data_IF_689788420899
#
_entry.id   IF_689788420899
#
_cell.length_a   1.000
_cell.length_b   1.000
_cell.length_c   1.000
_cell.angle_alpha   90.00
_cell.angle_beta   90.00
_cell.angle_gamma   90.00
#
_symmetry.space_group_name_H-M   'P 1'
#
loop_
_entity.id
_entity.type
_entity.pdbx_description
1 polymer ?
#
# COMPACT_ATOMS: atom_id res chain seq x y z
N UNK A 1 -25.44 -47.08 -23.52
CA UNK A 1 -24.51 -47.45 -22.26
C UNK A 1 -25.58 -46.69 -20.87
N UNK A 2 -26.28 -47.57 -20.18
CA UNK A 2 -26.96 -46.87 -18.90
C UNK A 2 -26.62 -46.73 -17.48
N UNK A 3 -26.66 -45.57 -18.06
CA UNK A 3 -25.77 -44.92 -16.78
C UNK A 3 -26.99 -45.15 -15.29
N UNK A 4 -26.90 -45.78 -14.65
CA UNK A 4 -27.59 -46.44 -13.09
C UNK A 4 -27.48 -45.60 -12.02
N UNK A 5 -28.09 -44.54 -12.45
CA UNK A 5 -28.43 -43.55 -10.92
C UNK A 5 -29.07 -44.16 -9.70
N UNK A 6 -28.50 -44.70 -8.74
CA UNK A 6 -29.54 -45.45 -7.43
C UNK A 6 -29.81 -44.26 -6.56
N UNK A 7 -30.59 -43.67 -6.23
CA UNK A 7 -30.68 -42.62 -5.43
C UNK A 7 -31.51 -43.52 -3.70
N UNK A 8 -30.24 -43.30 -3.03
CA UNK A 8 -30.29 -43.91 -1.79
C UNK A 8 -31.21 -42.73 -0.70
N UNK A 9 -31.78 -43.34 0.42
CA UNK A 9 -32.34 -42.81 1.40
C UNK A 9 -31.12 -43.57 2.70
N UNK A 10 -30.76 -42.25 3.73
CA UNK A 10 -30.21 -43.18 4.76
C UNK A 10 -30.84 -42.04 6.10
N UNK A 11 -31.11 -43.16 6.78
CA UNK A 11 -31.46 -42.81 8.16
C UNK A 11 -30.17 -42.82 9.01
N UNK A 12 -29.58 -42.51 10.11
CA UNK A 12 -28.57 -42.29 10.75
C UNK A 12 -29.21 -41.55 12.11
N UNK A 13 -28.90 -42.04 13.32
CA UNK A 13 -29.14 -41.20 14.49
C UNK A 13 -27.92 -40.75 14.78
N UNK A 14 -27.68 -39.34 14.82
CA UNK A 14 -26.62 -38.93 15.21
C UNK A 14 -26.81 -38.58 16.77
N UNK A 15 -25.86 -39.18 17.56
CA UNK A 15 -25.50 -38.93 18.99
C UNK A 15 -25.35 -37.28 19.56
N UNK A 16 -26.46 -37.02 19.64
CA UNK A 16 -26.52 -36.05 20.65
C UNK A 16 -25.34 -36.03 21.72
N UNK A 17 -24.89 -35.41 21.97
CA UNK A 17 -24.18 -34.74 23.30
C UNK A 17 -25.40 -34.51 24.60
N UNK A 18 -25.17 -35.55 25.81
CA UNK A 18 -25.92 -35.71 27.05
C UNK A 18 -25.05 -34.65 27.68
N UNK A 19 -25.74 -33.56 28.15
CA UNK A 19 -25.37 -33.19 29.45
C UNK A 19 -26.35 -33.48 30.88
N UNK A 20 -25.68 -33.22 31.90
CA UNK A 20 -26.05 -33.86 33.07
C UNK A 20 -27.36 -33.39 34.16
N UNK A 21 -27.69 -34.27 34.14
CA UNK A 21 -29.01 -34.02 35.31
C UNK A 21 -30.46 -33.43 35.04
N UNK A 22 -31.12 -34.09 35.82
CA UNK A 22 -32.62 -34.01 35.38
C UNK A 22 -33.91 -34.81 35.16
N UNK A 23 -34.91 -35.31 36.28
CA UNK A 23 -35.89 -36.41 35.60
C UNK A 23 -36.82 -35.55 35.03
N UNK A 24 -37.52 -36.24 33.96
CA UNK A 24 -39.10 -36.15 34.08
C UNK A 24 -38.72 -36.55 32.02
N UNK A 25 -40.29 -36.70 31.64
CA UNK A 25 -40.21 -37.57 30.93
C UNK A 25 -40.92 -35.81 29.55
N UNK A 26 -40.42 -35.93 28.79
CA UNK A 26 -40.98 -35.36 27.86
C UNK A 26 -40.49 -35.79 26.45
N UNK A 27 -41.06 -36.73 25.30
CA UNK A 27 -40.79 -36.99 24.15
C UNK A 27 -39.73 -35.84 23.44
N UNK A 28 -38.89 -35.06 23.62
CA UNK A 28 -37.99 -34.23 22.38
C UNK A 28 -38.14 -35.16 21.61
N UNK A 29 -38.58 -35.11 20.30
CA UNK A 29 -38.50 -35.51 19.15
C UNK A 29 -37.43 -34.69 18.94
N UNK A 30 -36.06 -35.43 18.72
CA UNK A 30 -34.88 -34.77 18.35
C UNK A 30 -35.34 -34.56 16.64
N UNK A 31 -35.52 -33.56 16.05
CA UNK A 31 -35.38 -33.28 14.97
C UNK A 31 -34.03 -33.35 14.07
N UNK A 32 -33.67 -34.76 13.57
CA UNK A 32 -32.57 -34.59 12.89
C UNK A 32 -32.79 -33.64 11.57
N UNK A 33 -32.06 -32.84 11.71
CA UNK A 33 -31.69 -32.32 10.50
C UNK A 33 -31.65 -33.28 8.96
N UNK A 34 -32.00 -33.42 7.46
CA UNK A 34 -32.23 -34.21 6.97
C UNK A 34 -30.45 -34.35 6.46
N UNK A 35 -29.74 -35.23 6.28
CA UNK A 35 -28.57 -35.06 6.06
C UNK A 35 -28.50 -34.90 4.16
N UNK A 36 -27.72 -34.04 4.10
CA UNK A 36 -28.12 -33.73 2.15
C UNK A 36 -27.84 -35.06 1.54
N UNK A 37 -28.57 -35.47 0.87
CA UNK A 37 -28.55 -36.14 -0.27
C UNK A 37 -27.60 -36.39 -1.01
N UNK A 38 -26.25 -37.18 -1.42
CA UNK A 38 -25.66 -37.77 -1.76
C UNK A 38 -25.17 -38.70 -3.25
N UNK A 39 -25.51 -38.45 -4.56
CA UNK A 39 -25.45 -39.66 -5.36
C UNK A 39 -23.60 -39.65 -5.28
N UNK A 40 -23.09 -41.23 -5.51
CA UNK A 40 -22.12 -41.58 -5.51
C UNK A 40 -21.52 -42.19 -6.79
N UNK A 41 -20.91 -41.60 -7.76
CA UNK A 41 -20.53 -42.52 -9.23
C UNK A 41 -19.34 -42.87 -8.98
N UNK A 42 -19.27 -44.48 -9.45
CA UNK A 42 -17.92 -45.29 -9.01
C UNK A 42 -17.37 -45.06 -10.70
N UNK A 43 -15.68 -44.46 -10.69
CA UNK A 43 -15.17 -44.72 -11.88
C UNK A 43 -14.75 -45.74 -12.42
N UNK A 44 -14.94 -46.77 -11.83
CA UNK A 44 -14.02 -48.11 -12.02
C UNK A 44 -15.25 -49.20 -11.52
N UNK A 45 -15.58 -49.76 -12.62
CA UNK A 45 -16.75 -51.20 -12.69
C UNK A 45 -16.17 -52.13 -11.74
N UNK A 46 -15.11 -52.44 -11.36
CA UNK A 46 -14.40 -53.71 -10.56
C UNK A 46 -15.06 -52.97 -9.12
N UNK A 47 -14.59 -51.79 -8.20
CA UNK A 47 -15.19 -51.29 -7.66
C UNK A 47 -16.28 -51.43 -7.39
N UNK A 48 -17.21 -50.99 -8.11
CA UNK A 48 -19.05 -51.59 -7.79
C UNK A 48 -19.01 -52.99 -7.63
N UNK A 49 -18.37 -53.81 -8.80
CA UNK A 49 -18.35 -55.41 -8.18
C UNK A 49 -18.29 -56.22 -7.04
N UNK A 50 -16.59 -55.42 -6.29
CA UNK A 50 -16.31 -55.83 -5.13
C UNK A 50 -17.54 -55.08 -4.32
N UNK A 51 -18.35 -53.88 -3.78
CA UNK A 51 -19.17 -53.55 -3.16
C UNK A 51 -20.34 -54.49 -3.31
N UNK A 52 -21.08 -54.74 -4.46
CA UNK A 52 -21.95 -55.54 -4.59
C UNK A 52 -22.10 -57.03 -4.27
N UNK A 53 -21.13 -57.11 -4.28
CA UNK A 53 -20.55 -58.96 -3.25
C UNK A 53 -20.66 -58.66 -2.04
N UNK A 54 -19.76 -57.41 -1.60
CA UNK A 54 -20.16 -57.85 0.45
C UNK A 54 -21.52 -57.54 0.94
N UNK A 55 -22.58 -56.45 -0.18
CA UNK A 55 -23.94 -56.33 -0.02
C UNK A 55 -24.21 -57.57 0.05
N UNK A 56 -23.80 -58.46 -0.79
CA UNK A 56 -24.81 -59.63 -1.17
C UNK A 56 -24.41 -60.15 0.21
N UNK A 57 -23.14 -60.91 0.72
CA UNK A 57 -22.37 -61.31 1.20
C UNK A 57 -22.97 -60.92 3.25
N UNK A 58 -23.17 -59.74 2.88
CA UNK A 58 -23.32 -59.33 5.05
C UNK A 58 -25.16 -58.98 4.87
N UNK A 59 -25.74 -59.29 3.72
CA UNK A 59 -27.11 -58.29 3.47
C UNK A 59 -27.37 -57.47 4.03
N UNK A 60 -26.68 -56.65 3.48
CA UNK A 60 -26.77 -54.89 3.49
C UNK A 60 -27.29 -54.14 2.07
N UNK A 61 -27.83 -52.98 1.95
CA UNK A 61 -27.97 -52.33 0.91
C UNK A 61 -26.43 -51.65 0.36
N UNK A 62 -26.24 -51.56 -0.54
CA UNK A 62 -24.71 -50.83 -1.60
C UNK A 62 -25.14 -49.64 -0.53
N UNK A 63 -25.56 -48.56 0.03
CA UNK A 63 -25.89 -47.66 0.61
C UNK A 63 -25.01 -47.35 2.51
N UNK A 64 -25.83 -48.57 2.66
CA UNK A 64 -25.36 -49.05 4.43
C UNK A 64 -23.54 -49.52 4.28
N UNK A 65 -23.17 -50.26 3.08
CA UNK A 65 -22.21 -50.65 3.19
C UNK A 65 -20.74 -49.45 2.68
N UNK A 66 -21.28 -48.94 1.82
CA UNK A 66 -20.87 -47.32 1.23
C UNK A 66 -20.63 -46.23 2.85
N UNK A 67 -21.76 -46.52 3.55
CA UNK A 67 -21.62 -45.76 4.86
C UNK A 67 -20.83 -46.27 5.77
N UNK A 68 -20.69 -47.58 5.78
CA UNK A 68 -19.58 -48.07 7.32
C UNK A 68 -18.07 -47.56 6.70
N UNK A 69 -18.00 -47.89 5.17
CA UNK A 69 -16.43 -47.65 4.71
C UNK A 69 -16.43 -46.57 4.91
N UNK A 70 -17.18 -45.25 4.57
CA UNK A 70 -17.06 -43.90 5.25
C UNK A 70 -16.76 -43.77 6.49
N UNK A 71 -17.23 -44.29 7.52
CA UNK A 71 -17.28 -43.84 8.59
C UNK A 71 -15.83 -44.90 9.22
N UNK A 72 -15.40 -45.90 8.78
CA UNK A 72 -14.30 -46.40 9.18
C UNK A 72 -13.36 -45.04 8.71
N UNK A 73 -13.04 -44.91 7.80
CA UNK A 73 -12.21 -43.63 6.72
C UNK A 73 -12.32 -42.32 7.72
N UNK A 74 -13.79 -41.95 8.19
CA UNK A 74 -13.65 -40.60 8.95
C UNK A 74 -12.19 -39.94 9.88
N UNK A 75 -12.12 -41.11 10.83
CA UNK A 75 -10.88 -40.60 11.73
C UNK A 75 -9.56 -40.25 11.29
N UNK A 76 -9.53 -41.06 9.99
CA UNK A 76 -8.50 -41.08 9.17
C UNK A 76 -8.19 -39.43 8.51
N UNK A 77 -9.26 -39.64 7.79
CA UNK A 77 -9.47 -38.26 7.18
C UNK A 77 -9.91 -37.12 8.11
N UNK A 78 -9.77 -36.59 9.39
CA UNK A 78 -10.15 -36.05 10.35
C UNK A 78 -8.62 -35.34 10.50
N UNK A 79 -7.56 -36.55 10.79
CA UNK A 79 -6.45 -36.14 11.10
C UNK A 79 -5.69 -35.66 10.05
N UNK A 80 -5.78 -35.93 8.75
CA UNK A 80 -5.50 -35.74 7.63
C UNK A 80 -6.06 -34.07 7.61
N UNK A 81 -6.80 -34.19 7.83
CA UNK A 81 -7.51 -32.61 7.99
C UNK A 81 -6.85 -31.49 8.86
N UNK A 82 -6.27 -31.87 10.37
CA UNK A 82 -5.91 -31.29 11.88
C UNK A 82 -4.46 -31.06 10.94
N UNK A 83 -3.86 -32.26 10.41
CA UNK A 83 -2.74 -31.93 10.25
C UNK A 83 -1.92 -30.76 8.57
N UNK A 84 -3.33 -30.77 7.97
CA UNK A 84 -3.75 -29.96 7.06
C UNK A 84 -3.43 -28.34 7.28
N UNK A 85 -4.13 -28.35 8.24
CA UNK A 85 -4.23 -26.91 9.30
C UNK A 85 -3.49 -26.45 10.28
N UNK A 86 -2.76 -27.27 10.56
CA UNK A 86 -1.75 -27.28 11.52
C UNK A 86 -0.17 -26.49 10.45
N UNK A 87 -0.03 -27.40 9.39
CA UNK A 87 1.02 -27.13 7.88
C UNK A 87 0.69 -25.56 7.67
N UNK A 88 -0.65 -25.42 7.27
CA UNK A 88 -0.78 -24.12 7.39
C UNK A 88 -0.81 -22.74 8.39
N UNK A 89 -0.90 -23.09 9.44
CA UNK A 89 -0.73 -22.44 10.84
C UNK A 89 0.75 -22.01 10.86
N UNK A 90 1.50 -23.58 10.92
CA UNK A 90 3.51 -23.34 11.04
C UNK A 90 3.50 -22.53 9.38
N UNK A 91 3.04 -22.51 8.18
CA UNK A 91 3.41 -21.66 6.97
C UNK A 91 2.88 -20.13 7.53
N UNK A 92 2.12 -19.63 8.27
CA UNK A 92 1.79 -18.22 8.26
C UNK A 92 2.71 -17.78 9.07
N UNK A 93 3.28 -18.64 10.38
CA UNK A 93 4.09 -18.47 11.49
C UNK A 93 5.37 -17.89 10.75
N UNK A 94 5.75 -18.74 10.21
CA UNK A 94 7.14 -18.55 9.89
C UNK A 94 7.32 -17.44 8.87
N UNK A 95 5.91 -17.17 7.69
CA UNK A 95 6.26 -16.13 6.99
C UNK A 95 5.84 -14.54 7.81
N UNK A 96 5.31 -14.64 9.49
CA UNK A 96 5.30 -13.64 10.16
C UNK A 96 6.98 -13.49 10.87
N UNK A 97 7.35 -14.38 11.26
CA UNK A 97 8.89 -14.68 11.68
C UNK A 97 9.74 -14.07 10.74
N UNK A 98 9.86 -14.38 9.11
CA UNK A 98 10.34 -13.95 8.54
C UNK A 98 10.31 -12.51 8.23
N UNK A 99 9.55 -11.95 8.02
CA UNK A 99 9.02 -10.34 7.99
C UNK A 99 9.74 -9.35 9.06
N UNK A 100 9.28 -9.71 10.34
CA UNK A 100 10.01 -9.85 11.70
C UNK A 100 11.62 -9.50 11.67
N UNK A 101 12.24 -10.89 11.64
CA UNK A 101 13.64 -10.46 11.32
C UNK A 101 14.38 -10.25 10.42
N UNK A 102 13.62 -10.03 9.26
CA UNK A 102 14.17 -8.79 8.15
C UNK A 102 14.34 -7.68 8.65
N UNK A 103 12.92 -7.36 9.14
CA UNK A 103 13.03 -5.38 9.84
C UNK A 103 13.74 -5.61 10.87
N UNK A 104 14.62 -6.36 11.76
CA UNK A 104 15.18 -6.20 12.57
C UNK A 104 16.02 -6.36 11.90
N UNK A 105 16.52 -7.13 11.42
CA UNK A 105 18.36 -7.20 10.59
C UNK A 105 18.58 -5.67 10.40
N UNK A 106 17.42 -4.62 9.76
CA UNK A 106 17.94 -3.56 8.76
C UNK A 106 17.77 -2.34 9.77
N UNK A 107 17.61 -2.48 11.26
CA UNK A 107 17.45 -1.16 11.62
C UNK A 107 18.63 -1.14 12.09
N UNK A 108 19.35 -2.21 12.40
CA UNK A 108 20.47 -2.20 13.93
C UNK A 108 21.71 -1.60 13.49
N UNK A 109 22.27 -1.67 12.50
CA UNK A 109 23.59 -0.67 12.16
C UNK A 109 23.39 0.81 11.89
N UNK A 110 24.01 1.73 12.79
CA UNK A 110 24.08 3.04 12.71
C UNK A 110 24.89 3.46 11.37
N UNK A 111 24.51 3.14 10.65
CA UNK A 111 25.67 3.81 9.68
C UNK A 111 25.14 4.59 9.01
N UNK A 112 25.99 6.26 9.44
CA UNK A 112 25.47 7.56 8.34
C UNK A 112 25.11 7.26 7.30
N UNK A 113 23.20 7.23 6.85
CA UNK A 113 23.11 6.87 5.76
C UNK A 113 23.70 7.93 4.66
N UNK A 114 23.44 8.15 3.42
CA UNK A 114 23.72 8.75 2.51
C UNK A 114 22.73 9.84 2.74
N UNK A 115 21.18 9.74 2.89
CA UNK A 115 20.11 10.41 3.06
C UNK A 115 20.54 11.61 4.26
N UNK A 116 21.01 11.28 5.48
CA UNK A 116 21.14 11.63 6.72
C UNK A 116 22.43 12.81 6.30
N UNK A 117 23.52 12.65 5.39
CA UNK A 117 24.83 13.17 4.94
C UNK A 117 24.27 14.24 4.27
N UNK A 118 23.60 13.96 3.08
CA UNK A 118 23.24 14.49 1.87
C UNK A 118 22.29 15.89 2.09
N UNK A 119 20.94 15.37 3.27
CA UNK A 119 20.35 16.07 4.30
C UNK A 119 21.05 17.38 5.15
N UNK A 120 22.47 16.65 5.78
CA UNK A 120 22.98 17.74 6.68
C UNK A 120 24.03 18.95 5.67
N UNK A 121 24.43 18.13 4.72
CA UNK A 121 25.07 19.36 3.34
C UNK A 121 23.84 20.20 2.79
N UNK A 122 22.58 19.80 2.94
CA UNK A 122 21.05 20.91 2.17
C UNK A 122 21.09 21.87 3.42
N UNK A 123 21.04 21.71 4.69
CA UNK A 123 21.21 22.65 5.79
C UNK A 123 21.95 23.51 6.11
N UNK A 124 23.62 23.29 5.46
CA UNK A 124 24.72 23.94 6.26
C UNK A 124 25.34 24.55 4.99
N UNK A 125 25.25 23.93 3.57
CA UNK A 125 25.78 24.75 2.71
C UNK A 125 25.02 25.53 1.50
N UNK A 126 23.51 24.37 1.49
CA UNK A 126 22.84 24.61 0.38
C UNK A 126 21.52 25.90 0.57
N UNK A 127 20.99 25.47 1.46
CA UNK A 127 19.76 25.99 1.86
C UNK A 127 20.52 27.27 2.52
N UNK A 128 19.76 28.12 2.34
CA UNK A 128 19.99 29.71 3.05
C UNK A 128 18.98 29.68 4.59
N UNK A 129 19.98 29.95 5.65
CA UNK A 129 18.84 30.03 7.07
C UNK A 129 17.91 30.70 7.24
N UNK A 130 17.55 32.01 6.02
CA UNK A 130 16.73 33.07 5.86
C UNK A 130 15.18 31.94 5.73
N UNK A 131 13.97 32.35 6.38
CA UNK A 131 12.83 31.70 6.13
C UNK A 131 12.09 32.95 6.21
N UNK A 132 11.72 33.00 5.10
CA UNK A 132 10.85 34.02 4.80
C UNK A 132 9.29 34.06 4.18
N UNK A 133 8.97 33.99 5.77
CA UNK A 133 6.74 33.28 5.40
C UNK A 133 6.34 34.90 4.64
N UNK A 134 5.22 34.72 4.13
CA UNK A 134 4.50 36.08 3.41
C UNK A 134 3.04 35.48 3.33
N UNK A 135 2.82 36.61 3.91
CA UNK A 135 1.11 36.64 3.24
C UNK A 135 1.12 37.14 1.80
N UNK A 136 0.17 36.40 1.49
CA UNK A 136 0.12 36.42 0.09
C UNK A 136 -1.82 37.05 -0.30
N UNK A 137 -1.72 38.24 -1.20
CA UNK A 137 -2.51 38.56 -2.23
C UNK A 137 -2.61 38.70 -3.15
N UNK A 138 -3.87 38.04 -4.13
CA UNK A 138 -3.81 38.03 -5.56
C UNK A 138 -5.13 38.44 -6.08
N UNK A 139 -5.33 39.37 -6.72
CA UNK A 139 -6.36 39.64 -7.63
C UNK A 139 -6.51 38.89 -8.98
N UNK A 140 -7.29 38.00 -9.25
CA UNK A 140 -7.36 37.09 -10.56
C UNK A 140 -8.43 38.29 -11.34
N UNK A 141 -8.04 37.99 -12.65
CA UNK A 141 -8.51 38.28 -13.92
C UNK A 141 -9.90 37.38 -14.17
N UNK A 142 -9.57 35.85 -13.77
CA UNK A 142 -10.71 35.04 -14.16
C UNK A 142 -11.43 34.51 -12.96
N UNK A 143 -12.50 33.34 -13.14
CA UNK A 143 -13.23 32.94 -12.61
C UNK A 143 -12.56 31.36 -11.61
N UNK A 144 -11.45 31.15 -12.12
CA UNK A 144 -10.32 29.64 -12.36
C UNK A 144 -9.91 29.41 -10.92
N UNK A 145 -10.23 28.37 -10.11
CA UNK A 145 -9.56 28.41 -8.96
C UNK A 145 -8.19 27.97 -8.75
N UNK A 146 -7.72 27.12 -10.66
CA UNK A 146 -6.21 27.25 -10.19
C UNK A 146 -5.39 28.18 -10.36
N UNK A 147 -4.11 27.86 -10.48
CA UNK A 147 -3.05 29.01 -10.11
C UNK A 147 -2.73 29.45 -11.68
N UNK A 148 -3.15 30.78 -11.82
CA UNK A 148 -3.31 31.52 -13.16
C UNK A 148 -1.51 31.56 -13.12
N UNK A 149 -1.59 32.23 -14.74
CA UNK A 149 -0.45 32.54 -14.99
C UNK A 149 -0.31 34.41 -14.22
N UNK A 150 -1.00 34.98 -14.61
CA UNK A 150 -0.26 36.23 -13.40
C UNK A 150 -0.11 36.62 -12.02
N UNK A 151 -0.91 35.16 -11.26
CA UNK A 151 -0.54 34.35 -10.38
C UNK A 151 0.90 34.19 -9.76
N UNK A 152 1.32 33.12 -11.13
CA UNK A 152 2.81 32.69 -11.59
C UNK A 152 3.79 33.82 -11.93
N UNK A 153 3.41 35.17 -12.50
CA UNK A 153 4.78 36.04 -12.71
C UNK A 153 4.41 36.89 -11.95
N UNK A 154 3.57 36.95 -11.03
CA UNK A 154 3.90 38.01 -9.62
C UNK A 154 4.52 37.29 -8.62
N UNK A 155 4.67 36.01 -8.41
CA UNK A 155 5.76 35.46 -7.40
C UNK A 155 6.93 35.01 -8.23
N UNK A 156 6.97 34.60 -9.15
CA UNK A 156 8.44 34.75 -9.37
C UNK A 156 9.14 35.68 -9.85
N UNK A 157 8.49 36.98 -10.29
CA UNK A 157 9.30 38.07 -10.48
C UNK A 157 9.82 38.57 -8.81
N UNK A 158 9.08 38.32 -7.98
CA UNK A 158 9.56 38.55 -6.33
C UNK A 158 10.86 37.46 -5.71
N UNK A 159 10.23 36.29 -6.09
CA UNK A 159 11.50 35.40 -6.48
C UNK A 159 12.69 35.83 -6.72
N UNK A 160 12.88 36.27 -8.12
CA UNK A 160 13.77 36.55 -8.48
C UNK A 160 14.55 38.26 -8.08
N UNK A 161 13.85 39.15 -7.69
CA UNK A 161 14.33 40.26 -6.75
C UNK A 161 14.73 39.90 -5.47
N UNK A 162 14.32 39.09 -4.85
CA UNK A 162 14.97 38.14 -3.69
C UNK A 162 16.19 37.37 -3.92
N UNK A 163 16.53 36.39 -5.11
CA UNK A 163 17.44 36.11 -5.32
C UNK A 163 18.74 36.88 -5.55
N UNK A 164 18.45 38.30 -6.53
CA UNK A 164 19.55 39.64 -6.79
C UNK A 164 19.67 40.12 -5.50
N UNK A 165 18.66 40.21 -4.43
CA UNK A 165 19.23 41.22 -3.29
C UNK A 165 19.71 40.18 -2.30
N UNK A 166 19.88 38.81 -2.18
CA UNK A 166 20.24 38.14 -1.21
C UNK A 166 21.54 37.20 -1.77
N UNK A 167 21.79 37.85 -3.12
CA UNK A 167 22.54 36.54 -4.19
C UNK A 167 23.28 35.05 -4.18
N UNK A 168 21.86 34.78 -4.05
CA UNK A 168 20.86 33.76 -4.23
C UNK A 168 20.97 32.87 -5.62
N UNK A 169 21.28 31.62 -6.18
CA UNK A 169 21.38 31.03 -6.86
C UNK A 169 19.99 30.63 -7.56
N UNK A 170 18.97 29.95 -6.36
CA UNK A 170 17.63 29.47 -7.05
C UNK A 170 16.36 29.91 -5.60
N UNK A 171 15.61 30.13 -5.91
CA UNK A 171 14.54 29.94 -4.85
C UNK A 171 12.94 28.88 -5.30
N UNK A 172 12.57 28.58 -3.77
CA UNK A 172 11.44 27.59 -4.04
C UNK A 172 10.45 28.39 -3.33
N UNK A 173 9.09 28.66 -3.69
CA UNK A 173 8.20 28.92 -2.97
C UNK A 173 7.07 28.11 -2.61
N UNK A 174 6.69 28.05 -1.54
CA UNK A 174 5.81 26.98 -0.96
C UNK A 174 4.47 27.60 -1.03
N UNK A 175 3.15 27.58 -1.19
CA UNK A 175 2.34 27.40 -0.58
C UNK A 175 2.04 26.66 0.96
N UNK A 176 1.74 27.40 1.82
CA UNK A 176 1.52 26.85 3.01
C UNK A 176 0.07 26.37 3.23
N UNK A 177 -0.82 27.85 2.80
CA UNK A 177 -2.26 27.49 2.58
C UNK A 177 -2.96 28.67 1.55
N UNK A 178 -3.54 28.12 0.54
CA UNK A 178 -4.19 28.78 -0.21
C UNK A 178 -5.52 28.78 -0.26
N UNK A 179 -5.92 30.11 -0.49
CA UNK A 179 -7.75 29.60 -0.18
C UNK A 179 -8.24 30.70 -1.86
N UNK A 180 -9.30 30.67 -2.32
CA UNK A 180 -9.71 30.99 -3.45
C UNK A 180 -10.85 31.77 -2.84
N UNK A 181 -11.08 33.12 -3.40
CA UNK A 181 -12.48 33.84 -2.89
C UNK A 181 -12.82 33.54 -4.31
N UNK A 182 -14.00 33.22 -4.58
CA UNK A 182 -14.96 32.97 -5.44
C UNK A 182 -15.85 34.48 -5.85
N UNK A 183 -16.19 35.25 -4.98
CA UNK A 183 -16.97 36.21 -4.81
C UNK A 183 -15.90 37.34 -4.60
N UNK A 184 -14.83 37.88 -4.35
CA UNK A 184 -14.09 39.15 -4.54
C UNK A 184 -12.65 38.31 -5.70
N UNK A 185 -13.34 37.07 -6.99
CA UNK A 185 -11.70 36.75 -7.94
C UNK A 185 -10.50 36.74 -7.35
N UNK A 186 -10.49 36.26 -6.55
CA UNK A 186 -8.60 36.76 -5.37
C UNK A 186 -8.57 35.47 -4.64
N UNK A 187 -7.36 35.22 -4.65
CA UNK A 187 -6.42 34.23 -4.20
C UNK A 187 -5.65 34.79 -2.95
N UNK A 188 -5.87 34.49 -1.86
CA UNK A 188 -5.11 35.12 -0.53
C UNK A 188 -4.24 33.70 0.01
N UNK A 189 -3.25 33.91 0.52
CA UNK A 189 -2.82 32.61 1.33
C UNK A 189 -1.39 32.93 2.26
N UNK A 190 -0.84 31.83 2.65
CA UNK A 190 0.56 31.84 3.66
C UNK A 190 1.27 31.31 2.99
N UNK A 191 2.26 31.74 2.72
CA UNK A 191 3.36 30.33 2.06
C UNK A 191 5.20 30.78 2.06
N UNK A 192 6.18 30.20 2.42
CA UNK A 192 7.34 30.20 2.42
C UNK A 192 8.23 30.49 1.54
N UNK A 193 8.81 31.13 1.16
CA UNK A 193 10.22 31.25 0.42
C UNK A 193 11.36 30.43 1.28
N UNK A 194 11.80 29.52 0.19
CA UNK A 194 13.68 28.50 0.64
C UNK A 194 14.16 29.58 -0.46
N UNK A 195 15.54 29.65 -0.33
CA UNK A 195 16.41 30.43 -1.23
C UNK A 195 17.48 29.99 -0.81
N UNK A 196 18.19 29.33 -1.87
CA UNK A 196 19.62 28.18 -1.92
C UNK A 196 20.60 28.88 -2.67
N UNK A 197 21.89 29.47 -1.60
CA UNK A 197 22.75 29.66 -2.12
C UNK A 197 23.62 28.99 -3.11
N UNK A 198 23.78 28.31 -2.91
CA UNK A 198 24.51 27.24 -4.72
C UNK A 198 23.82 25.83 -4.60
N UNK A 199 24.37 25.18 -5.54
CA UNK A 199 23.30 24.08 -6.17
C UNK A 199 24.32 22.84 -5.81
N UNK A 200 25.57 22.87 -6.09
CA UNK A 200 26.27 21.93 -5.44
C UNK A 200 27.78 21.99 -4.44
N UNK A 201 27.73 21.07 -3.73
CA UNK A 201 29.04 21.09 -2.75
C UNK A 201 29.65 19.49 -2.40
N UNK A 202 30.52 19.69 -2.66
CA UNK A 202 31.66 17.87 -2.40
C UNK A 202 31.28 17.14 -3.65
N UNK A 203 30.77 17.47 -4.37
CA UNK A 203 30.77 17.01 -5.78
C UNK A 203 28.88 16.24 -6.08
N UNK A 204 28.13 16.64 -4.94
CA UNK A 204 26.60 16.35 -5.15
C UNK A 204 25.87 17.74 -5.44
N UNK A 205 24.73 17.17 -6.50
CA UNK A 205 23.93 18.17 -7.22
C UNK A 205 22.85 17.99 -6.21
N UNK A 206 22.42 19.20 -6.22
CA UNK A 206 21.14 19.25 -5.56
C UNK A 206 19.88 20.01 -6.00
N UNK A 207 18.97 19.35 -6.69
CA UNK A 207 18.37 19.56 -7.92
C UNK A 207 17.19 19.89 -7.53
N UNK A 208 16.67 21.44 -7.43
CA UNK A 208 15.61 22.12 -6.60
C UNK A 208 14.56 22.17 -7.93
N UNK A 209 14.75 22.50 -9.35
CA UNK A 209 14.31 22.42 -10.08
C UNK A 209 13.56 20.66 -10.42
N UNK A 210 13.75 19.84 -9.90
CA UNK A 210 13.33 18.20 -10.11
C UNK A 210 12.32 18.54 -8.46
N UNK A 211 12.58 18.52 -8.13
CA UNK A 211 11.50 18.70 -6.39
C UNK A 211 10.07 18.26 -6.40
N UNK A 212 9.82 17.27 -6.14
CA UNK A 212 8.93 16.39 -5.92
C UNK A 212 7.69 16.89 -4.23
N UNK A 213 6.75 17.38 -4.75
CA UNK A 213 5.52 17.11 -3.19
C UNK A 213 4.92 15.74 -3.30
N UNK A 214 5.18 15.06 -2.10
CA UNK A 214 4.73 13.60 -2.40
C UNK A 214 3.88 13.34 -1.18
N UNK A 215 2.92 12.43 -0.83
CA UNK A 215 2.43 12.31 0.41
C UNK A 215 3.62 11.78 1.98
N UNK A 216 3.28 12.16 2.83
CA UNK A 216 3.63 11.47 3.80
C UNK A 216 3.34 10.18 4.40
N UNK A 217 2.54 9.94 4.58
CA UNK A 217 1.94 8.63 4.56
C UNK A 217 2.31 7.56 3.40
N UNK A 218 2.23 8.05 2.07
CA UNK A 218 2.89 7.00 1.39
C UNK A 218 4.06 6.86 1.53
N UNK A 219 5.06 8.05 1.64
CA UNK A 219 6.50 7.82 2.19
C UNK A 219 6.59 6.60 3.11
N UNK A 220 6.11 6.64 4.48
CA UNK A 220 6.35 5.80 5.67
C UNK A 220 6.06 4.60 5.22
N UNK A 221 4.59 4.47 4.21
CA UNK A 221 4.44 3.02 4.05
C UNK A 221 5.18 2.37 2.66
N UNK A 222 5.42 2.82 2.08
CA UNK A 222 6.21 2.60 0.88
C UNK A 222 7.67 2.62 0.42
N UNK A 223 8.31 3.84 1.00
CA UNK A 223 9.33 4.13 0.95
C UNK A 223 9.38 4.98 -0.72
N UNK A 224 10.36 5.89 -0.92
CA UNK A 224 10.56 6.88 -2.16
C UNK A 224 10.42 6.33 -3.34
N UNK A 225 11.35 5.30 -3.21
CA UNK A 225 11.33 4.20 -4.78
C UNK A 225 9.70 3.63 -4.95
N UNK A 226 9.33 2.95 -3.97
CA UNK A 226 7.88 2.77 -4.47
C UNK A 226 6.80 3.15 -5.06
N UNK A 227 6.61 4.70 -4.13
CA UNK A 227 6.04 5.96 -4.38
C UNK A 227 6.37 6.47 -5.33
N UNK A 228 7.54 6.32 -6.16
CA UNK A 228 8.11 7.40 -7.32
C UNK A 228 7.09 6.44 -8.68
N UNK A 229 7.99 5.11 -8.60
CA UNK A 229 7.19 3.89 -9.37
C UNK A 229 5.19 4.11 -9.64
N UNK A 230 4.95 4.38 -8.39
CA UNK A 230 3.05 4.36 -8.19
C UNK A 230 3.11 5.12 -9.11
N UNK A 231 3.58 6.02 -9.11
CA UNK A 231 3.22 8.02 -9.47
C UNK A 231 3.59 7.61 -11.02
N UNK A 232 4.43 7.11 -11.20
CA UNK A 232 4.63 6.42 -12.80
C UNK A 232 6.22 7.58 -13.58
N UNK A 233 6.86 8.74 -12.88
CA UNK A 233 8.00 9.15 -12.50
C UNK A 233 9.19 8.21 -12.52
N UNK A 234 9.50 8.87 -13.56
CA UNK A 234 10.93 8.52 -14.29
C UNK A 234 12.00 9.11 -14.18
N UNK A 235 13.01 9.62 -13.72
CA UNK A 235 13.99 10.16 -13.37
C UNK A 235 15.20 9.98 -14.46
N UNK A 236 14.99 11.04 -15.21
CA UNK A 236 16.01 11.03 -16.60
C UNK A 236 17.45 10.71 -16.49
N UNK A 237 18.02 10.38 -14.80
CA UNK A 237 19.30 10.81 -14.43
C UNK A 237 18.90 9.76 -13.64
N UNK A 238 20.87 9.11 -13.36
CA UNK A 238 20.58 8.43 -11.75
C UNK A 238 20.26 9.54 -10.27
N UNK A 239 19.23 9.13 -9.50
CA UNK A 239 19.32 9.44 -8.55
C UNK A 239 20.25 8.86 -7.09
N UNK A 240 21.35 9.83 -6.50
CA UNK A 240 22.29 9.27 -5.16
C UNK A 240 20.81 8.98 -4.24
N UNK A 241 20.28 9.99 -4.16
CA UNK A 241 19.61 10.04 -2.79
C UNK A 241 18.28 11.07 -3.08
N UNK A 242 17.08 10.81 -1.95
CA UNK A 242 15.86 11.86 -1.45
C UNK A 242 16.40 12.26 -0.21
N UNK A 243 16.10 13.46 -0.66
CA UNK A 243 16.23 13.85 1.05
C UNK A 243 14.79 14.94 1.10
N UNK A 244 13.88 15.25 2.12
CA UNK A 244 13.27 16.16 2.91
C UNK A 244 13.36 17.54 2.79
N UNK A 245 13.19 18.84 2.31
CA UNK A 245 13.54 19.78 2.16
C UNK A 245 12.65 21.03 2.93
N UNK A 246 11.03 20.45 2.62
CA UNK A 246 9.94 21.29 3.62
C UNK A 246 9.07 19.72 3.78
N UNK A 247 8.06 20.43 4.82
CA UNK A 247 6.69 19.80 5.16
C UNK A 247 5.78 20.64 5.21
N UNK A 248 4.48 20.22 3.99
CA UNK A 248 3.34 21.39 4.43
C UNK A 248 2.16 20.28 4.77
N UNK A 249 1.09 20.53 5.94
CA UNK A 249 0.07 19.57 5.83
C UNK A 249 0.74 18.33 6.03
N UNK A 250 -0.17 16.92 5.24
CA UNK A 250 0.65 15.97 4.89
C UNK A 250 1.11 15.22 4.24
N UNK A 251 2.36 16.38 3.51
CA UNK A 251 3.00 16.57 2.37
C UNK A 251 4.35 17.08 2.41
N UNK A 252 5.54 16.69 2.13
CA UNK A 252 7.16 16.45 2.10
C UNK A 252 7.44 16.93 0.78
N UNK A 253 7.77 17.83 0.61
CA UNK A 253 9.01 18.36 -0.72
C UNK A 253 9.86 17.41 -0.36
N UNK A 254 10.02 16.59 -1.64
CA UNK A 254 11.23 15.64 -1.56
C UNK A 254 12.29 16.16 -2.92
N UNK A 255 13.29 16.27 -2.67
CA UNK A 255 14.35 16.69 -3.38
C UNK A 255 15.48 16.04 -4.11
N UNK A 256 15.68 15.02 -5.16
CA UNK A 256 16.62 14.49 -5.88
C UNK A 256 18.05 14.79 -5.14
N UNK A 257 18.86 14.19 -5.42
CA UNK A 257 20.46 14.30 -5.31
C UNK A 257 21.24 13.25 -6.11
N UNK A 258 21.80 14.39 -6.59
CA UNK A 258 22.51 13.55 -8.00
C UNK A 258 24.37 13.84 -7.94
N UNK A 259 25.05 12.64 -8.56
CA UNK A 259 26.75 12.95 -8.55
C UNK A 259 26.37 14.11 -9.46
N UNK A 260 27.33 15.18 -9.52
CA UNK A 260 27.77 16.64 -9.95
C UNK A 260 28.03 15.72 -11.36
N UNK A 261 28.78 14.63 -11.84
CA UNK A 261 29.50 14.02 -12.95
C UNK A 261 27.75 13.70 -13.87
N UNK A 262 26.63 13.16 -13.29
CA UNK A 262 25.85 12.93 -13.88
C UNK A 262 25.11 14.10 -14.45
N UNK A 263 25.50 15.23 -14.25
CA UNK A 263 24.31 16.34 -14.37
C UNK A 263 24.73 16.73 -15.89
N UNK A 264 25.58 16.50 -16.72
CA UNK A 264 25.94 17.07 -18.09
C UNK A 264 24.55 16.68 -19.01
N UNK A 265 23.58 15.82 -18.56
CA UNK A 265 22.41 15.79 -19.68
C UNK A 265 21.03 16.56 -18.96
N UNK A 266 21.41 17.84 -18.38
CA UNK A 266 20.22 18.14 -18.27
C UNK A 266 19.00 19.32 -19.08
N UNK A 267 17.84 19.27 -18.85
CA UNK A 267 17.27 20.09 -19.20
C UNK A 267 17.03 21.51 -18.47
N UNK A 268 16.91 22.79 -19.16
CA UNK A 268 17.01 23.80 -18.45
C UNK A 268 15.76 23.83 -17.71
N UNK A 269 16.17 23.66 -16.36
CA UNK A 269 15.24 23.65 -14.89
C UNK A 269 14.95 25.55 -14.82
N UNK A 270 14.27 25.93 -14.60
CA UNK A 270 13.97 27.39 -14.05
C UNK A 270 14.74 27.49 -12.81
N UNK A 271 15.02 28.50 -12.26
CA UNK A 271 15.97 29.28 -10.82
C UNK A 271 14.87 29.67 -10.10
N UNK A 272 13.46 29.85 -10.33
CA UNK A 272 12.15 30.36 -9.60
C UNK A 272 11.39 29.04 -9.85
N UNK A 273 11.50 28.34 -8.56
CA UNK A 273 10.43 26.92 -8.29
C UNK A 273 9.37 27.33 -7.37
N UNK A 274 7.75 27.08 -7.87
CA UNK A 274 6.79 27.27 -7.50
C UNK A 274 6.13 25.94 -7.24
N UNK A 275 5.61 25.91 -5.85
CA UNK A 275 5.03 24.09 -5.14
C UNK A 275 3.90 24.83 -4.71
N UNK A 276 3.06 24.68 -5.11
CA UNK A 276 1.05 24.95 -4.92
C UNK A 276 0.67 22.79 -4.18
N UNK A 277 1.07 22.96 -3.00
CA UNK A 277 -0.03 21.80 -2.80
C UNK A 277 -1.17 21.43 -2.91
N UNK A 278 -2.18 23.14 -3.35
CA UNK A 278 -3.43 22.98 -4.06
C UNK A 278 -4.13 22.81 -5.37
N UNK A 279 -2.44 22.78 -6.22
CA UNK A 279 -3.47 22.17 -7.45
C UNK A 279 -4.06 20.68 -7.45
N UNK A 280 -4.76 20.70 -7.78
CA UNK A 280 -5.25 19.74 -8.57
C UNK A 280 -4.56 19.34 -9.54
N UNK A 281 -3.39 18.75 -9.94
CA UNK A 281 -2.68 18.31 -10.95
C UNK A 281 -3.81 17.75 -11.51
N UNK A 282 -4.31 17.87 -12.50
CA UNK A 282 -5.33 17.63 -13.42
C UNK A 282 -6.62 18.20 -14.23
N UNK A 283 -6.50 19.21 -15.12
CA UNK A 283 -6.67 19.15 -16.23
C UNK A 283 -6.58 17.63 -17.77
N UNK A 284 -7.16 17.00 -17.33
CA UNK A 284 -7.16 15.61 -18.20
C UNK A 284 -7.46 16.50 -19.49
#
# INVERSE_FOLDING_TARGET
MSNSVTNFEMSSVLPGKKPCQGKNNESQVVQTTPIKKHSVTFKNQSSLGVIDHYARLTNKSHSSVIAEVVDLAIPILEKCNRHNWSINEIKNDLLKFSIKESINRSRGKTEVTLEEYCSLIWKTNIMSPLKIPIADYFQLNANDEFMGKDEKTVIRERLSSLRENYDMEKAIYIYNQRHFDVKHQSVSGYSNIILIHRTTFEGYYFDAGQALLLSTSQLIIFGINEVLRRKGIVMPYPVVCWIDIYHVNEMVVMLPVLRKTDVSNRVNVPDDIIINPYSQESRT
#
